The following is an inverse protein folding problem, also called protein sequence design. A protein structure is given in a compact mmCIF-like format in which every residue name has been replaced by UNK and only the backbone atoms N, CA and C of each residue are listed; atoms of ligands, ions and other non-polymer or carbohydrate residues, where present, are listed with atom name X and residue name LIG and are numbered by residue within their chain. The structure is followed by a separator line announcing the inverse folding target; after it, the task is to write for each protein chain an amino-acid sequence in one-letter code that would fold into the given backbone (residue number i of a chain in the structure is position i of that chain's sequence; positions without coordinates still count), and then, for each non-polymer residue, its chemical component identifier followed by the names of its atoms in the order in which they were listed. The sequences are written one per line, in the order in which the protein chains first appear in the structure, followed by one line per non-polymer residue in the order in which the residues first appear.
data_IF_177143116816
#
_entry.id   IF_177143116816
#
_cell.length_a   1.000
_cell.length_b   1.000
_cell.length_c   1.000
_cell.angle_alpha   90.00
_cell.angle_beta   90.00
_cell.angle_gamma   90.00
#
_symmetry.space_group_name_H-M   'P 1'
#
loop_
_entity.id
_entity.type
_entity.pdbx_description
1 polymer ?
#
# COMPACT_ATOMS: atom_id res chain seq x y z
N UNK A 1 -11.17 12.17 -11.34
CA UNK A 1 -9.52 12.08 -12.03
C UNK A 1 -9.00 11.63 -10.97
N UNK A 2 -8.43 12.05 -9.70
CA UNK A 2 -7.54 11.37 -8.75
C UNK A 2 -8.27 9.76 -8.33
N UNK A 3 -8.88 9.25 -8.62
CA UNK A 3 -8.75 8.16 -8.22
C UNK A 3 -8.58 7.25 -9.35
N UNK A 4 -9.29 7.92 -10.92
CA UNK A 4 -8.45 7.05 -11.83
C UNK A 4 -6.99 6.75 -11.92
N UNK A 5 -6.13 8.14 -11.68
CA UNK A 5 -4.81 8.22 -11.68
C UNK A 5 -4.18 6.97 -10.29
N UNK A 6 -4.98 7.35 -9.48
CA UNK A 6 -4.51 5.96 -8.06
C UNK A 6 -4.57 5.10 -8.77
N UNK A 7 -5.82 4.11 -9.43
CA UNK A 7 -5.52 2.32 -10.14
C UNK A 7 -4.65 2.81 -10.95
N UNK A 8 -4.37 3.48 -11.75
CA UNK A 8 -3.24 3.46 -12.82
C UNK A 8 -1.95 3.46 -12.48
N UNK A 9 -1.60 4.23 -11.83
CA UNK A 9 -0.36 4.24 -10.61
C UNK A 9 -0.16 2.96 -9.81
N UNK A 10 -1.45 2.39 -9.23
CA UNK A 10 -1.53 1.51 -8.31
C UNK A 10 -0.84 0.13 -9.31
N UNK A 11 -1.79 0.34 -10.49
CA UNK A 11 -1.37 -0.77 -11.86
C UNK A 11 0.27 -0.79 -11.93
N UNK A 12 0.83 0.41 -12.04
CA UNK A 12 2.00 0.25 -12.36
C UNK A 12 2.91 -0.03 -11.64
N UNK A 13 2.78 0.35 -10.20
CA UNK A 13 2.99 -0.13 -8.82
C UNK A 13 3.56 -1.74 -9.13
N UNK A 14 2.22 -2.50 -9.27
CA UNK A 14 2.28 -3.95 -8.90
C UNK A 14 3.00 -4.41 -9.94
N UNK A 15 2.90 -3.92 -11.22
CA UNK A 15 3.76 -4.62 -12.21
C UNK A 15 5.52 -4.73 -11.96
N UNK A 16 5.30 -3.70 -11.00
CA UNK A 16 6.77 -2.88 -10.82
C UNK A 16 7.82 -3.73 -9.80
N UNK A 17 6.48 -4.33 -8.82
CA UNK A 17 6.64 -5.32 -8.03
C UNK A 17 8.01 -6.68 -8.28
N UNK A 18 7.82 -7.05 -9.35
CA UNK A 18 8.61 -8.63 -10.01
C UNK A 18 10.13 -7.97 -10.21
N UNK A 19 10.36 -7.01 -10.91
CA UNK A 19 11.19 -6.29 -11.10
C UNK A 19 12.22 -5.39 -10.04
N UNK A 20 11.68 -4.95 -8.96
CA UNK A 20 12.37 -4.42 -7.92
C UNK A 20 12.81 -5.73 -6.89
N UNK A 21 12.00 -6.61 -6.49
CA UNK A 21 11.99 -7.68 -5.79
C UNK A 21 13.64 -8.51 -6.24
N UNK A 22 13.48 -8.67 -7.22
CA UNK A 22 14.67 -9.27 -8.04
C UNK A 22 15.93 -8.17 -7.60
N UNK A 23 16.05 -7.18 -7.49
CA UNK A 23 17.23 -6.32 -7.31
C UNK A 23 17.49 -6.11 -5.88
N UNK A 24 16.64 -6.21 -4.59
CA UNK A 24 16.42 -5.73 -3.55
C UNK A 24 16.38 -6.93 -2.49
N UNK A 25 15.17 -7.78 -3.18
CA UNK A 25 14.89 -8.98 -2.35
C UNK A 25 13.59 -8.42 -1.61
N UNK A 26 12.89 -9.53 -1.21
CA UNK A 26 11.58 -9.31 -0.85
C UNK A 26 11.25 -8.61 -0.02
N UNK A 27 11.59 -9.00 1.38
CA UNK A 27 12.27 -7.98 2.55
C UNK A 27 12.78 -6.52 2.37
N UNK A 28 13.81 -6.36 1.64
CA UNK A 28 14.27 -4.91 1.81
C UNK A 28 13.01 -3.95 0.73
N UNK A 29 11.92 -4.51 -0.76
CA UNK A 29 11.39 -4.23 -0.93
C UNK A 29 10.10 -4.04 -0.24
N UNK A 30 9.67 -4.23 0.89
CA UNK A 30 8.77 -4.32 1.46
C UNK A 30 8.90 -3.31 2.45
N UNK A 31 10.07 -3.09 3.54
CA UNK A 31 10.42 -2.22 3.89
C UNK A 31 10.67 -0.90 3.28
N UNK A 32 11.21 -0.78 2.04
CA UNK A 32 11.41 0.42 1.49
C UNK A 32 10.27 1.19 0.70
N UNK A 33 9.26 0.19 0.40
CA UNK A 33 7.73 0.66 -0.22
C UNK A 33 7.15 1.49 1.00
N UNK A 34 7.68 0.60 1.61
CA UNK A 34 6.59 1.31 3.07
C UNK A 34 7.22 2.28 3.82
N UNK A 35 8.21 2.26 3.65
CA UNK A 35 8.86 3.44 4.71
C UNK A 35 9.59 4.89 3.41
N UNK A 36 9.20 4.59 1.98
CA UNK A 36 8.67 5.66 0.88
C UNK A 36 7.14 6.00 1.26
N UNK A 37 6.39 5.34 1.44
CA UNK A 37 4.99 5.68 1.52
C UNK A 37 5.12 6.45 2.89
N UNK A 38 5.42 7.09 3.81
CA UNK A 38 5.54 7.57 5.14
C UNK A 38 5.72 9.42 4.70
N UNK A 39 6.05 10.01 3.73
CA UNK A 39 6.32 11.47 3.91
C UNK A 39 4.79 11.31 3.33
N UNK A 40 4.28 10.85 2.42
CA UNK A 40 3.00 10.84 1.65
C UNK A 40 1.72 10.55 2.42
N UNK A 41 2.07 9.83 3.89
CA UNK A 41 0.81 9.84 4.76
C UNK A 41 0.57 11.13 5.41
N UNK A 42 2.04 11.70 6.09
CA UNK A 42 2.17 13.06 6.75
C UNK A 42 1.89 14.05 5.69
N UNK A 43 1.87 14.34 4.27
CA UNK A 43 1.51 15.15 3.49
C UNK A 43 -0.53 14.99 3.06
N UNK A 44 -0.75 13.41 3.51
CA UNK A 44 -2.11 13.56 3.28
C UNK A 44 -2.67 14.57 4.56
N UNK A 45 -2.62 14.16 5.79
CA UNK A 45 -2.81 14.48 7.06
C UNK A 45 -1.94 15.93 7.46
N UNK A 46 -0.87 16.39 6.91
CA UNK A 46 -0.84 17.93 6.82
C UNK A 46 -1.25 18.63 5.89
N UNK A 47 -2.01 18.61 4.93
CA UNK A 47 -2.38 18.93 3.37
C UNK A 47 -2.93 20.20 3.65
N UNK A 48 -3.83 20.54 5.38
CA UNK A 48 -4.36 21.94 5.34
C UNK A 48 -3.75 23.06 5.76
N UNK A 49 -2.73 22.59 6.52
CA UNK A 49 -1.80 23.30 6.86
C UNK A 49 -0.79 24.03 5.99
N UNK A 50 -0.29 22.75 5.12
CA UNK A 50 0.68 23.47 4.17
C UNK A 50 0.37 24.02 2.56
N UNK A 51 -1.29 24.02 1.97
CA UNK A 51 -1.47 24.18 1.30
C UNK A 51 -2.90 25.78 0.95
N UNK A 52 -3.21 25.85 0.42
CA UNK A 52 -4.30 27.06 0.16
C UNK A 52 -5.66 26.19 0.08
N UNK A 53 -6.74 27.00 0.62
CA UNK A 53 -8.15 25.75 0.20
C UNK A 53 -8.11 25.46 -1.27
N UNK A 54 -7.44 26.18 -2.29
CA UNK A 54 -7.66 25.95 -3.65
C UNK A 54 -7.07 24.88 -4.12
N UNK A 55 -5.87 24.86 -3.38
CA UNK A 55 -4.83 23.64 -4.02
C UNK A 55 -4.64 22.30 -2.77
N UNK A 56 -5.29 22.21 -1.50
CA UNK A 56 -5.20 21.23 -0.69
C UNK A 56 -5.62 19.80 -1.30
N UNK A 57 -6.99 19.82 -1.93
CA UNK A 57 -7.12 18.73 -2.59
C UNK A 57 -6.74 18.05 -3.63
N UNK A 58 -5.92 18.87 -4.50
CA UNK A 58 -4.75 18.61 -5.58
C UNK A 58 -3.69 18.07 -4.79
N UNK A 59 -2.90 18.84 -3.87
CA UNK A 59 -1.79 18.37 -2.94
C UNK A 59 -2.05 16.96 -2.27
N UNK A 60 -3.37 16.58 -1.40
CA UNK A 60 -3.84 15.56 -0.65
C UNK A 60 -4.07 14.49 -1.79
N UNK A 61 -4.61 14.75 -3.02
CA UNK A 61 -4.74 13.71 -3.98
C UNK A 61 -3.64 12.85 -4.66
N UNK A 62 -2.84 14.10 -5.18
CA UNK A 62 -1.46 13.45 -5.34
C UNK A 62 -0.69 12.50 -4.36
N UNK A 63 -0.59 13.04 -2.82
CA UNK A 63 0.01 12.18 -1.87
C UNK A 63 -0.72 10.99 -1.51
N UNK A 64 -1.86 10.90 -1.70
CA UNK A 64 -2.93 10.04 -1.45
C UNK A 64 -2.54 8.90 -2.80
N UNK A 65 -2.24 9.08 -4.19
CA UNK A 65 -1.83 8.24 -5.25
C UNK A 65 -0.47 7.32 -4.65
N UNK A 66 0.55 8.42 -4.55
CA UNK A 66 2.00 8.02 -4.33
C UNK A 66 2.22 7.23 -3.36
N UNK A 67 0.74 7.24 -2.31
CA UNK A 67 0.88 6.88 -0.65
C UNK A 67 0.42 5.44 -1.27
N UNK A 68 -0.53 5.32 -1.67
CA UNK A 68 -0.99 4.11 -2.46
C UNK A 68 -0.51 3.48 -3.63
N UNK A 69 0.14 3.42 -4.43
CA UNK A 69 0.75 3.11 -5.03
C UNK A 69 2.20 2.40 -4.22
N UNK A 70 2.99 3.01 -3.74
CA UNK A 70 4.45 2.49 -2.57
C UNK A 70 3.73 1.63 -1.59
N UNK A 71 2.56 1.52 -1.21
CA UNK A 71 2.15 0.46 0.26
C UNK A 71 2.18 -0.18 -0.36
N UNK A 72 1.09 -0.23 -1.71
CA UNK A 72 0.41 -1.72 -2.29
C UNK A 72 1.63 -2.41 -2.92
N UNK A 73 2.25 -2.09 -3.47
CA UNK A 73 3.71 -3.00 -3.87
C UNK A 73 4.35 -3.64 -2.99
N UNK A 74 4.10 -3.44 -1.42
CA UNK A 74 4.23 -4.28 -0.34
C UNK A 74 3.41 -5.33 -0.20
N UNK A 75 2.13 -5.47 -0.98
CA UNK A 75 1.31 -6.39 -0.64
C UNK A 75 1.94 -8.07 -1.22
N UNK A 76 2.53 -7.65 -2.78
CA UNK A 76 2.91 -8.83 -3.75
C UNK A 76 4.23 -9.17 -2.89
N UNK A 77 4.78 -8.03 -2.31
CA UNK A 77 5.95 -8.77 -2.19
C UNK A 77 5.83 -9.26 -0.83
N UNK A 78 5.66 -9.14 -0.28
CA UNK A 78 5.02 -9.60 1.43
C UNK A 78 4.45 -11.03 1.10
N UNK A 79 3.57 -11.49 -0.24
CA UNK A 79 2.89 -12.69 -0.23
C UNK A 79 4.08 -13.55 -1.07
N UNK A 80 4.81 -13.46 -1.64
CA UNK A 80 6.57 -13.59 -2.23
C UNK A 80 7.01 -14.53 -1.12
N UNK A 81 7.57 -13.00 -0.27
CA UNK A 81 7.83 -13.77 1.04
C UNK A 81 7.89 -14.78 1.78
N UNK A 82 6.14 -14.64 2.26
CA UNK A 82 5.20 -15.31 3.07
C UNK A 82 5.70 -17.15 2.35
N UNK A 83 5.28 -17.13 1.08
CA UNK A 83 5.26 -18.66 0.46
C UNK A 83 6.52 -19.20 0.54
N UNK A 84 7.54 -18.29 -0.09
CA UNK A 84 9.11 -18.70 0.38
C UNK A 84 9.30 -19.14 1.81
N UNK A 85 8.72 -19.01 2.80
CA UNK A 85 8.69 -19.60 4.14
C UNK A 85 7.65 -21.02 4.85
N UNK A 86 6.70 -21.05 3.72
CA UNK A 86 6.31 -22.12 4.59
C UNK A 86 6.00 -23.26 3.27
N UNK A 87 5.42 -24.31 3.84
CA UNK A 87 5.65 -25.23 2.93
C UNK A 87 4.33 -25.59 2.25
N UNK A 88 4.35 -26.23 1.24
CA UNK A 88 3.39 -26.22 0.24
C UNK A 88 2.06 -26.44 0.85
N UNK A 89 1.99 -27.72 1.65
CA UNK A 89 0.77 -27.58 2.36
C UNK A 89 -0.18 -27.18 3.48
N UNK A 90 1.03 -25.80 3.53
CA UNK A 90 0.44 -24.78 4.63
C UNK A 90 -0.13 -23.55 3.78
N UNK A 91 0.29 -23.31 2.56
CA UNK A 91 0.09 -22.07 2.05
C UNK A 91 -1.06 -21.32 2.07
N UNK A 92 -1.86 -22.79 1.29
CA UNK A 92 -3.71 -22.45 1.34
C UNK A 92 -4.30 -21.98 2.68
N UNK A 93 -3.96 -22.82 4.04
CA UNK A 93 -4.68 -22.10 5.26
C UNK A 93 -4.16 -20.49 5.26
N UNK A 94 -2.66 -20.98 5.11
CA UNK A 94 -1.87 -19.18 5.76
C UNK A 94 -2.49 -17.88 5.06
N UNK A 95 -2.95 -18.14 3.80
CA UNK A 95 -3.79 -17.18 3.04
C UNK A 95 -5.42 -17.16 3.42
N UNK A 96 -6.30 -18.18 3.94
CA UNK A 96 -7.16 -18.35 4.42
C UNK A 96 -7.57 -16.97 5.41
N UNK A 97 -6.21 -17.74 6.15
CA UNK A 97 -6.77 -16.82 7.81
C UNK A 97 -5.73 -15.60 7.46
N UNK A 98 -5.08 -15.19 6.75
CA UNK A 98 -4.66 -14.03 6.30
C UNK A 98 -5.61 -12.85 5.65
N UNK A 99 -6.15 -13.38 4.80
CA UNK A 99 -7.42 -12.55 3.87
C UNK A 99 -8.22 -12.27 5.26
N UNK A 100 -8.98 -13.08 6.06
CA UNK A 100 -9.85 -13.15 7.34
C UNK A 100 -9.13 -12.02 7.85
N UNK A 101 -8.21 -11.89 8.43
CA UNK A 101 -7.56 -10.79 9.54
C UNK A 101 -7.71 -9.73 8.65
N UNK A 102 -7.12 -9.58 7.73
CA UNK A 102 -7.03 -8.62 6.57
C UNK A 102 -8.33 -7.89 6.53
N UNK A 103 -9.19 -8.60 6.30
CA UNK A 103 -10.98 -7.78 6.21
C UNK A 103 -11.01 -7.54 7.16
N UNK A 104 -11.36 -8.64 7.94
CA UNK A 104 -11.99 -7.76 9.66
C UNK A 104 -11.11 -6.58 10.11
N UNK A 105 -9.78 -6.37 10.08
CA UNK A 105 -8.77 -5.04 10.21
C UNK A 105 -9.56 -3.73 9.40
N UNK A 106 -9.69 -4.55 8.24
CA UNK A 106 -10.22 -2.99 7.10
C UNK A 106 -11.70 -3.06 7.83
N UNK A 107 -12.45 -3.59 8.09
CA UNK A 107 -14.00 -3.45 8.42
C UNK A 107 -14.28 -2.68 10.04
N UNK A 108 -13.16 -2.84 10.41
CA UNK A 108 -13.08 -2.31 12.10
C UNK A 108 -12.37 -0.75 11.62
N UNK A 109 -11.41 -0.72 10.91
CA UNK A 109 -10.51 0.70 10.68
C UNK A 109 -11.85 1.49 9.78
N UNK A 110 -12.58 0.76 9.01
CA UNK A 110 -13.79 1.77 8.28
C UNK A 110 -14.83 2.04 9.08
N UNK A 111 -15.15 1.51 10.27
CA UNK A 111 -16.15 1.83 11.08
C UNK A 111 -15.33 2.77 12.05
N UNK A 112 -14.42 2.32 13.15
CA UNK A 112 -13.79 4.08 13.57
C UNK A 112 -13.37 4.60 12.51
N UNK A 113 -12.89 4.85 11.42
CA UNK A 113 -12.84 6.15 10.51
C UNK A 113 -14.12 7.00 10.15
N UNK A 114 -15.34 6.38 10.28
CA UNK A 114 -16.86 7.16 10.17
C UNK A 114 -17.38 7.30 11.25
N UNK A 115 -16.74 7.11 12.09
CA UNK A 115 -17.63 7.80 13.46
C UNK A 115 -16.42 9.55 13.79
#
# INVERSE_FOLDING_TARGET
MVFAAGSFFLAIGAFAVPLVGERLGEVATIVWTRFAAIPFILLIGFAPELATPETVVSLAGLAWVLRTSLFNMSGPAFEAFSMGQLHPTERATYIGISRLFGSAMAAVGGYLGAV
#
